data_IF_689065603193
#
_entry.id   IF_689065603193
#
_cell.length_a   1.000
_cell.length_b   1.000
_cell.length_c   1.000
_cell.angle_alpha   90.00
_cell.angle_beta   90.00
_cell.angle_gamma   90.00
#
_symmetry.space_group_name_H-M   'P 1'
#
loop_
_entity.id
_entity.type
_entity.pdbx_description
1 polymer ?
#
# COMPACT_ATOMS: atom_id res chain seq x y z
N UNK A 1 -4.95 -23.08 28.69
CA UNK A 1 -4.21 -22.21 27.86
C UNK A 1 -5.18 -23.07 26.36
N UNK A 2 -4.66 -23.85 26.00
CA UNK A 2 -5.64 -24.24 24.74
C UNK A 2 -6.92 -24.10 25.27
N UNK A 3 -8.08 -24.11 25.71
CA UNK A 3 -9.32 -24.07 25.33
C UNK A 3 -9.65 -22.53 25.64
N UNK A 4 -8.45 -21.86 26.12
CA UNK A 4 -9.04 -19.92 25.93
C UNK A 4 -8.41 -19.99 24.22
N UNK A 5 -7.49 -20.47 23.65
CA UNK A 5 -6.84 -20.21 21.99
C UNK A 5 -8.23 -20.95 21.10
N UNK A 6 -8.77 -22.26 21.56
CA UNK A 6 -9.89 -22.51 20.77
C UNK A 6 -11.41 -21.94 20.84
N UNK A 7 -11.14 -20.99 22.33
CA UNK A 7 -12.48 -20.16 22.24
C UNK A 7 -12.33 -18.87 21.88
N UNK A 8 -11.53 -18.00 21.73
CA UNK A 8 -10.80 -16.53 21.41
C UNK A 8 -10.71 -17.01 19.35
N UNK A 9 -9.88 -17.89 19.05
CA UNK A 9 -9.13 -18.05 17.55
C UNK A 9 -10.38 -17.72 16.25
N UNK A 10 -11.68 -18.19 16.72
CA UNK A 10 -12.70 -18.14 15.59
C UNK A 10 -13.41 -16.49 15.64
N UNK A 11 -12.97 -16.16 16.82
CA UNK A 11 -13.39 -14.44 16.78
C UNK A 11 -11.96 -13.89 16.15
N UNK A 12 -10.95 -14.09 16.37
CA UNK A 12 -10.00 -13.46 15.82
C UNK A 12 -9.75 -13.63 14.35
N UNK A 13 -10.31 -14.96 13.68
CA UNK A 13 -10.36 -15.49 12.47
C UNK A 13 -11.34 -14.43 11.97
N UNK A 14 -12.52 -14.37 12.63
CA UNK A 14 -13.47 -13.52 11.79
C UNK A 14 -13.17 -12.19 11.65
N UNK A 15 -12.29 -11.35 12.52
CA UNK A 15 -11.55 -10.13 12.06
C UNK A 15 -11.03 -9.90 11.49
N UNK A 16 -10.20 -10.82 11.43
CA UNK A 16 -8.83 -10.90 10.10
C UNK A 16 -9.50 -11.20 8.70
N UNK A 17 -10.66 -11.87 8.93
CA UNK A 17 -10.92 -11.99 7.44
C UNK A 17 -11.85 -10.81 6.72
N UNK A 18 -11.74 -9.64 7.46
CA UNK A 18 -12.38 -8.79 7.29
C UNK A 18 -11.79 -7.99 5.72
N UNK A 19 -12.82 -8.04 4.73
CA UNK A 19 -12.25 -7.45 3.27
C UNK A 19 -11.80 -5.83 3.59
N UNK A 20 -10.42 -5.69 3.01
CA UNK A 20 -9.40 -4.22 3.43
C UNK A 20 -9.09 -3.60 1.81
N UNK A 21 -9.10 -4.26 0.76
CA UNK A 21 -8.51 -3.37 -0.85
C UNK A 21 -9.24 -4.63 -1.59
N UNK A 22 -8.72 -4.07 -3.11
CA UNK A 22 -9.03 -4.80 -4.05
C UNK A 22 -7.82 -4.78 -4.79
N UNK A 23 -7.46 -5.85 -5.42
CA UNK A 23 -6.48 -5.41 -6.46
C UNK A 23 -6.94 -5.66 -7.86
N UNK A 24 -6.74 -4.53 -8.73
CA UNK A 24 -7.24 -4.83 -10.33
C UNK A 24 -5.97 -5.57 -11.30
N UNK A 25 -4.98 -5.74 -10.71
CA UNK A 25 -4.08 -6.66 -11.23
C UNK A 25 -3.43 -7.89 -10.38
N UNK A 26 -2.83 -8.85 -11.10
CA UNK A 26 -2.59 -10.56 -10.28
C UNK A 26 -1.37 -10.26 -9.68
N UNK A 27 -1.33 -10.86 -8.59
CA UNK A 27 -0.38 -10.59 -7.27
C UNK A 27 0.57 -11.68 -7.21
N UNK A 28 1.10 -12.19 -7.62
CA UNK A 28 2.25 -12.92 -7.06
C UNK A 28 3.11 -12.71 -5.83
N UNK A 29 3.32 -13.32 -5.10
CA UNK A 29 3.89 -13.05 -3.34
C UNK A 29 5.01 -14.45 -3.34
N UNK A 30 5.02 -15.42 -4.14
CA UNK A 30 5.94 -16.83 -4.57
C UNK A 30 7.31 -16.01 -4.02
N UNK A 31 7.59 -17.12 -3.35
CA UNK A 31 9.10 -16.16 -3.15
C UNK A 31 10.10 -16.69 -4.49
N UNK A 32 10.41 -16.90 -5.33
CA UNK A 32 10.77 -17.66 -6.50
C UNK A 32 10.29 -16.09 -7.67
N UNK A 33 9.33 -15.43 -7.62
CA UNK A 33 9.21 -14.73 -8.29
C UNK A 33 9.61 -13.20 -7.75
N UNK A 34 9.16 -12.98 -6.72
CA UNK A 34 9.32 -11.64 -5.75
C UNK A 34 11.18 -11.56 -5.64
N UNK A 35 11.84 -12.59 -5.47
CA UNK A 35 13.15 -12.74 -5.43
C UNK A 35 14.10 -12.89 -6.27
N UNK A 36 13.56 -12.89 -7.80
CA UNK A 36 14.15 -13.10 -9.14
C UNK A 36 13.82 -11.71 -9.75
N UNK A 37 12.75 -10.78 -9.69
CA UNK A 37 12.48 -9.82 -10.55
C UNK A 37 11.77 -9.02 -10.02
N UNK A 38 11.61 -7.46 -10.83
CA UNK A 38 10.57 -6.70 -10.29
C UNK A 38 9.02 -7.05 -9.82
N UNK A 39 8.71 -7.37 -8.73
CA UNK A 39 6.74 -7.56 -8.89
C UNK A 39 6.05 -6.43 -8.54
N UNK A 40 4.48 -6.68 -8.87
CA UNK A 40 4.14 -5.62 -8.77
C UNK A 40 3.83 -5.44 -6.77
N UNK A 41 3.60 -6.59 -6.71
CA UNK A 41 3.38 -6.20 -4.69
C UNK A 41 4.48 -5.56 -4.13
N UNK A 42 5.77 -5.60 -4.36
CA UNK A 42 7.09 -5.32 -4.09
C UNK A 42 6.75 -3.52 -4.40
N UNK A 43 6.52 -3.43 -5.66
CA UNK A 43 6.50 -1.59 -5.98
C UNK A 43 5.55 -1.07 -5.38
N UNK A 44 4.43 -1.86 -5.00
CA UNK A 44 2.96 -1.18 -4.14
C UNK A 44 3.15 -1.21 -2.50
N UNK A 45 4.51 -2.08 -1.91
CA UNK A 45 4.50 -1.75 -0.57
C UNK A 45 5.68 -0.83 -0.31
N UNK A 46 6.62 -0.59 -1.61
CA UNK A 46 7.34 0.41 -1.45
C UNK A 46 6.77 1.77 -1.37
N UNK A 47 6.20 2.01 -2.70
CA UNK A 47 5.27 3.47 -2.87
C UNK A 47 4.17 4.00 -1.97
N UNK A 48 3.69 2.91 -1.11
CA UNK A 48 2.93 2.71 0.25
C UNK A 48 3.65 3.43 1.39
N UNK A 49 5.14 3.21 1.35
CA UNK A 49 5.59 3.80 2.28
C UNK A 49 6.48 4.76 2.12
N UNK A 50 6.93 5.18 1.23
CA UNK A 50 7.65 6.69 0.60
C UNK A 50 7.11 7.63 1.46
N UNK A 51 6.19 7.82 1.19
CA UNK A 51 5.36 9.38 1.89
C UNK A 51 4.81 8.99 2.88
N UNK A 52 5.36 8.06 4.00
CA UNK A 52 4.75 7.64 5.13
C UNK A 52 4.98 8.83 6.75
N UNK A 53 6.39 9.29 6.36
CA UNK A 53 6.82 10.40 6.71
C UNK A 53 7.00 11.76 6.38
N UNK A 54 6.56 12.19 5.15
CA UNK A 54 6.88 13.17 4.24
C UNK A 54 7.08 14.77 5.69
N UNK A 55 5.90 14.58 5.98
CA UNK A 55 5.60 15.85 7.36
C UNK A 55 6.69 16.14 7.95
N UNK A 56 6.96 15.06 8.61
CA UNK A 56 8.24 14.96 9.76
C UNK A 56 9.74 15.45 8.77
N UNK A 57 9.72 14.38 7.97
CA UNK A 57 11.19 15.12 7.11
C UNK A 57 10.76 16.16 6.65
N UNK A 58 10.18 16.66 6.30
CA UNK A 58 9.65 18.27 5.89
C UNK A 58 10.44 19.26 6.92
N UNK A 59 9.74 18.98 7.93
CA UNK A 59 10.11 19.54 9.50
C UNK A 59 11.92 19.60 9.76
N UNK A 60 12.44 18.07 9.74
CA UNK A 60 13.42 18.14 10.39
C UNK A 60 14.96 18.49 9.34
N UNK A 61 14.46 17.85 8.01
CA UNK A 61 15.44 18.47 7.05
C UNK A 61 15.09 19.24 5.49
N UNK A 62 13.90 19.39 5.96
CA UNK A 62 13.10 20.13 4.35
C UNK A 62 13.10 20.06 3.68
N UNK A 63 12.70 18.55 3.53
CA UNK A 63 12.42 17.65 2.34
C UNK A 63 11.88 16.30 2.69
N UNK A 64 10.60 15.70 1.66
CA UNK A 64 10.25 14.05 1.65
C UNK A 64 11.36 12.98 1.79
N UNK A 65 10.70 12.28 1.79
CA UNK A 65 11.62 11.02 1.22
C UNK A 65 11.97 10.88 0.01
N UNK A 66 12.85 10.79 -0.31
CA UNK A 66 13.59 10.68 -1.92
C UNK A 66 13.90 9.17 -2.27
N UNK A 67 13.53 8.19 -1.82
CA UNK A 67 12.94 6.90 -1.89
C UNK A 67 13.15 5.78 -0.78
N UNK A 68 12.51 4.50 -1.18
CA UNK A 68 12.61 3.20 -0.48
C UNK A 68 13.40 1.93 -0.92
N UNK A 69 14.01 1.69 -0.08
CA UNK A 69 14.83 -0.01 -0.06
C UNK A 69 14.04 -1.14 0.86
N UNK A 70 12.63 -1.59 0.43
CA UNK A 70 12.90 -3.10 1.12
C UNK A 70 13.27 -4.00 0.50
N UNK A 71 13.43 -5.16 1.29
CA UNK A 71 13.55 -6.27 1.03
C UNK A 71 12.68 -7.31 0.50
N UNK A 72 12.43 -8.02 -0.50
CA UNK A 72 12.02 -9.51 -1.19
C UNK A 72 11.35 -10.80 -0.02
N UNK A 73 12.49 -10.51 0.87
CA UNK A 73 12.67 -11.01 2.09
C UNK A 73 11.18 -11.02 2.84
N UNK A 74 11.65 -9.37 3.38
CA UNK A 74 9.94 -8.98 4.21
C UNK A 74 8.74 -9.57 3.88
N UNK A 75 8.38 -10.08 2.22
CA UNK A 75 7.12 -10.27 2.05
C UNK A 75 7.12 -11.81 1.74
N UNK A 76 5.99 -11.89 2.37
CA UNK A 76 5.71 -13.41 2.87
C UNK A 76 4.49 -14.09 2.42
N UNK A 77 3.94 -15.19 2.59
CA UNK A 77 2.66 -15.44 2.05
C UNK A 77 2.54 -16.72 0.93
N UNK A 78 3.89 -17.00 0.56
CA UNK A 78 4.00 -17.82 -0.46
C UNK A 78 2.97 -18.17 -1.33
N UNK A 79 2.21 -16.82 -2.30
CA UNK A 79 0.69 -16.80 -2.19
C UNK A 79 0.73 -16.33 -4.00
N UNK A 80 -0.59 -16.61 -4.68
CA UNK A 80 -0.38 -16.05 -6.34
C UNK A 80 -2.08 -16.01 -5.61
N UNK A 81 -2.18 -14.58 -6.14
CA UNK A 81 -3.99 -14.10 -6.09
C UNK A 81 -3.99 -13.78 -7.75
N UNK A 82 -4.63 -14.58 -8.19
CA UNK A 82 -5.18 -14.68 -9.75
C UNK A 82 -6.80 -14.31 -9.81
N UNK A 83 -6.97 -14.15 -10.93
CA UNK A 83 -8.32 -13.64 -11.61
C UNK A 83 -9.17 -12.37 -11.08
N UNK A 84 -8.00 -11.04 -11.37
CA UNK A 84 -8.92 -9.90 -10.98
C UNK A 84 -10.18 -9.69 -11.50
N UNK A 85 -10.62 -8.80 -10.26
CA UNK A 85 -10.36 -8.06 -9.60
C UNK A 85 -10.48 -9.21 -8.29
N UNK A 86 -9.00 -9.44 -7.57
CA UNK A 86 -9.25 -9.60 -6.17
C UNK A 86 -9.74 -9.06 -4.74
N UNK A 87 -10.16 -9.60 -4.10
CA UNK A 87 -10.39 -9.07 -2.79
C UNK A 87 -9.30 -9.36 -1.60
N UNK A 88 -8.49 -8.54 -1.09
CA UNK A 88 -7.45 -8.90 0.03
C UNK A 88 -8.31 -8.66 1.25
N UNK A 89 -8.16 -9.85 2.19
CA UNK A 89 -8.20 -9.54 4.02
C UNK A 89 -7.53 -8.99 4.49
N UNK A 90 -7.50 -8.51 5.50
CA UNK A 90 -6.70 -8.45 6.66
C UNK A 90 -5.81 -9.35 7.41
N UNK A 91 -6.18 -10.28 7.02
CA UNK A 91 -5.39 -11.91 7.18
C UNK A 91 -4.06 -11.75 6.14
N UNK A 92 -4.35 -11.81 4.61
CA UNK A 92 -3.59 -11.59 4.02
C UNK A 92 -3.03 -10.86 4.08
N UNK A 93 -2.88 -9.03 4.40
CA UNK A 93 -1.80 -8.37 4.37
C UNK A 93 -1.04 -8.60 5.46
N UNK A 94 -1.72 -8.78 6.93
CA UNK A 94 -0.63 -9.80 7.30
C UNK A 94 0.43 -11.11 7.43
N UNK A 95 -0.60 -11.92 6.37
CA UNK A 95 0.36 -12.87 5.85
C UNK A 95 1.75 -12.71 4.92
N UNK A 96 1.33 -11.65 4.37
CA UNK A 96 2.52 -11.08 3.60
C UNK A 96 3.37 -9.99 4.42
N UNK A 97 2.84 -8.86 4.78
CA UNK A 97 3.66 -8.16 5.92
C UNK A 97 3.81 -8.50 7.26
N UNK A 98 4.80 -10.38 7.38
CA UNK A 98 4.31 -10.71 8.55
C UNK A 98 4.89 -9.48 9.91
N UNK A 99 6.28 -9.69 9.70
CA UNK A 99 7.40 -8.67 10.67
C UNK A 99 6.50 -7.49 10.69
N UNK A 100 6.95 -7.01 12.36
CA UNK A 100 6.56 -5.67 12.88
C UNK A 100 7.19 -4.98 13.09
N UNK A 101 8.66 -4.89 12.23
CA UNK A 101 9.63 -4.43 12.14
C UNK A 101 9.65 -2.82 11.57
N UNK A 102 9.88 -1.83 12.12
CA UNK A 102 9.64 -0.75 12.15
C UNK A 102 10.17 0.14 11.01
N UNK A 103 9.67 1.16 10.25
CA UNK A 103 10.58 1.76 8.67
C UNK A 103 10.96 3.11 10.08
N UNK A 104 12.70 3.07 9.38
CA UNK A 104 13.68 4.11 10.08
C UNK A 104 13.54 4.66 8.60
N UNK A 105 14.30 5.92 8.94
CA UNK A 105 14.83 7.01 7.93
C UNK A 105 16.58 6.90 8.04
N UNK A 106 16.96 6.73 7.17
CA UNK A 106 18.62 7.24 6.73
C UNK A 106 18.94 8.38 5.84
N UNK A 107 19.63 9.04 6.41
CA UNK A 107 20.30 9.94 5.28
C UNK A 107 21.71 9.38 4.81
N UNK A 108 21.14 9.39 3.36
CA UNK A 108 22.37 7.95 2.85
C UNK A 108 23.07 8.83 1.68
N UNK A 109 24.58 8.72 1.57
CA UNK A 109 25.71 9.36 0.61
C UNK A 109 25.46 8.17 -0.46
N UNK A 110 25.64 9.42 -2.02
CA UNK A 110 26.19 8.38 -3.51
C UNK A 110 26.18 7.02 -3.16
N UNK A 111 27.53 7.02 -2.77
CA UNK A 111 28.37 5.84 -2.51
C UNK A 111 27.73 4.36 -1.81
N UNK A 112 27.15 4.80 -0.67
CA UNK A 112 26.47 4.28 0.45
C UNK A 112 25.49 3.49 -0.63
N UNK A 113 24.65 4.32 -1.47
CA UNK A 113 23.06 3.87 -1.99
C UNK A 113 23.83 3.14 -3.25
N UNK A 114 24.93 3.36 -4.01
CA UNK A 114 25.28 2.43 -5.07
C UNK A 114 25.44 0.79 -4.16
N UNK A 115 26.18 0.85 -3.25
CA UNK A 115 26.86 -0.44 -2.65
C UNK A 115 25.67 -1.11 -2.10
N UNK A 116 24.58 -0.61 -1.13
CA UNK A 116 23.57 -1.10 -0.82
C UNK A 116 22.74 -1.74 -2.39
N UNK A 117 22.40 -1.26 -3.23
CA UNK A 117 21.74 -1.68 -4.26
C UNK A 117 23.01 -2.81 -4.75
N UNK A 118 23.83 -2.88 -4.91
CA UNK A 118 24.69 -4.38 -5.04
C UNK A 118 24.73 -5.01 -4.20
N UNK A 119 24.71 -5.08 -3.11
CA UNK A 119 24.49 -6.00 -1.83
C UNK A 119 23.14 -6.78 -2.01
N UNK A 120 22.07 -5.90 -2.79
CA UNK A 120 20.48 -6.47 -2.57
C UNK A 120 20.58 -7.60 -4.04
N UNK A 121 21.20 -7.20 -5.14
CA UNK A 121 21.48 -7.91 -6.20
C UNK A 121 22.83 -8.85 -6.11
N UNK A 122 23.65 -8.67 -5.49
CA UNK A 122 24.73 -9.80 -5.62
C UNK A 122 24.59 -11.00 -5.03
N UNK A 123 23.38 -11.71 -4.62
CA UNK A 123 23.00 -13.02 -5.13
C UNK A 123 22.28 -13.60 -6.19
N UNK A 124 21.68 -12.97 -6.58
CA UNK A 124 20.86 -12.87 -8.08
C UNK A 124 21.99 -14.09 -8.53
N UNK A 125 21.21 -15.04 -9.57
CA UNK A 125 19.97 -15.15 -9.73
C UNK A 125 19.69 -16.29 -8.58
N UNK A 126 20.02 -16.10 -7.27
CA UNK A 126 19.83 -16.92 -6.25
C UNK A 126 18.69 -16.33 -5.69
N UNK A 127 17.93 -17.30 -5.08
CA UNK A 127 16.36 -16.62 -4.77
C UNK A 127 15.99 -15.81 -3.37
N UNK A 128 17.38 -15.41 -3.34
CA UNK A 128 17.77 -14.55 -1.73
C UNK A 128 16.87 -13.67 -1.18
N UNK A 129 16.33 -13.83 -0.08
CA UNK A 129 15.08 -12.42 0.63
C UNK A 129 16.27 -10.84 0.37
N UNK A 130 17.48 -10.88 0.27
CA UNK A 130 18.21 -9.40 -0.22
C UNK A 130 17.17 -8.85 -1.54
N UNK A 131 16.97 -9.63 -2.32
CA UNK A 131 16.36 -9.15 -3.45
C UNK A 131 15.90 -7.51 -3.20
N UNK A 132 15.65 -6.56 -3.79
CA UNK A 132 15.25 -4.84 -3.37
C UNK A 132 14.38 -5.12 -4.10
N UNK A 133 13.56 -4.61 -3.76
CA UNK A 133 11.87 -3.58 -3.95
C UNK A 133 12.03 -2.38 -3.44
N UNK A 134 12.12 -1.40 -4.57
CA UNK A 134 12.52 -0.13 -4.86
C UNK A 134 11.16 1.15 -5.04
N UNK A 135 11.13 2.00 -4.43
CA UNK A 135 9.98 3.13 -4.72
C UNK A 135 10.99 5.00 -4.94
N UNK A 136 10.68 5.48 -5.82
CA UNK A 136 11.53 7.13 -5.58
C UNK A 136 12.59 7.18 -6.57
N UNK A 137 13.21 6.03 -7.15
CA UNK A 137 14.30 6.14 -8.11
C UNK A 137 14.30 4.64 -8.73
N UNK A 138 15.08 4.77 -10.30
CA UNK A 138 14.93 3.64 -10.53
C UNK A 138 16.76 3.15 -11.05
N UNK A 139 16.66 1.96 -11.00
CA UNK A 139 18.19 1.14 -10.72
C UNK A 139 18.30 0.58 -12.33
N UNK A 140 19.19 0.29 -12.96
CA UNK A 140 19.79 0.03 -14.18
C UNK A 140 20.91 -1.28 -13.86
N UNK A 141 20.44 -2.75 -14.03
CA UNK A 141 21.57 -3.26 -13.45
C UNK A 141 21.71 -4.76 -14.93
N UNK A 142 22.89 -4.86 -14.55
CA UNK A 142 23.59 -6.32 -15.40
C UNK A 142 23.65 -7.61 -14.51
N UNK A 143 22.69 -8.43 -14.44
CA UNK A 143 22.71 -9.49 -13.62
C UNK A 143 24.23 -10.82 -14.18
N UNK A 144 24.55 -10.39 -15.75
CA UNK A 144 25.55 -10.86 -16.29
C UNK A 144 27.20 -10.75 -15.52
N UNK A 145 27.12 -9.54 -14.46
CA UNK A 145 28.36 -9.15 -13.91
C UNK A 145 28.47 -10.10 -12.83
N UNK A 146 29.85 -9.72 -12.51
CA UNK A 146 30.00 -10.44 -10.87
C UNK A 146 29.71 -9.52 -10.02
N UNK A 147 29.25 -10.37 -8.58
CA UNK A 147 28.53 -9.81 -7.65
C UNK A 147 29.60 -8.38 -7.19
N UNK A 148 28.79 -7.14 -6.73
CA UNK A 148 29.14 -5.94 -6.51
C UNK A 148 29.51 -5.35 -7.49
N UNK A 149 29.16 -5.52 -9.20
CA UNK A 149 29.51 -4.78 -10.34
C UNK A 149 28.56 -5.01 -11.05
N UNK A 150 27.32 -5.59 -10.41
CA UNK A 150 25.96 -5.25 -11.37
C UNK A 150 25.14 -4.24 -11.49
N UNK A 151 25.29 -3.18 -10.97
CA UNK A 151 24.70 -1.77 -10.99
C UNK A 151 25.55 -0.78 -11.95
N UNK A 152 24.01 -0.76 -12.68
CA UNK A 152 25.09 0.29 -13.98
C UNK A 152 24.33 1.49 -13.60
N UNK A 153 23.42 1.81 -13.34
CA UNK A 153 23.08 3.23 -13.07
C UNK A 153 22.06 3.46 -12.51
N UNK A 154 21.96 4.61 -11.32
CA UNK A 154 20.99 4.72 -10.20
C UNK A 154 19.94 6.31 -10.84
N UNK A 155 18.72 6.13 -10.99
CA UNK A 155 18.17 7.54 -11.26
C UNK A 155 17.20 8.25 -10.15
N UNK A 156 17.50 8.88 -9.43
CA UNK A 156 16.06 9.53 -8.97
C UNK A 156 15.15 10.08 -9.42
N UNK A 157 13.77 9.63 -9.20
CA UNK A 157 12.38 10.61 -9.69
C UNK A 157 12.25 11.62 -8.79
N UNK A 158 12.42 12.73 -9.14
CA UNK A 158 12.15 14.37 -8.41
C UNK A 158 10.73 14.59 -9.70
N UNK A 159 9.63 14.83 -8.33
CA UNK A 159 8.88 15.21 -8.82
C UNK A 159 8.80 16.79 -8.59
N UNK A 160 9.21 17.69 -9.52
CA UNK A 160 8.87 19.02 -9.70
C UNK A 160 7.80 19.43 -10.34
N UNK A 161 7.18 20.54 -9.73
CA UNK A 161 6.37 21.70 -10.02
C UNK A 161 6.93 22.38 -11.25
N UNK A 162 7.03 22.70 -12.45
CA UNK A 162 7.49 23.20 -12.90
C UNK A 162 6.58 24.17 -13.81
N UNK A 163 6.29 25.32 -14.01
CA UNK A 163 4.79 26.14 -14.13
C UNK A 163 3.57 25.55 -14.07
N UNK A 164 3.46 24.76 -12.92
CA UNK A 164 2.24 24.55 -11.94
C UNK A 164 1.94 23.20 -13.05
N UNK A 165 2.82 22.38 -13.66
CA UNK A 165 2.93 21.00 -13.70
C UNK A 165 3.82 20.14 -13.77
N UNK A 166 3.02 19.02 -12.99
CA UNK A 166 4.21 17.81 -12.50
C UNK A 166 5.01 17.50 -13.52
N UNK A 167 6.37 17.81 -13.49
CA UNK A 167 7.25 17.24 -14.28
C UNK A 167 8.19 16.23 -13.78
N UNK A 168 8.70 15.09 -13.92
CA UNK A 168 9.63 14.17 -13.76
C UNK A 168 11.09 14.40 -14.22
N UNK A 169 11.93 15.05 -13.31
CA UNK A 169 13.18 15.21 -13.58
C UNK A 169 13.53 14.02 -13.07
N UNK A 170 14.85 13.73 -14.03
CA UNK A 170 15.24 12.37 -13.59
C UNK A 170 16.97 13.08 -13.28
N UNK A 171 17.42 12.82 -11.97
CA UNK A 171 18.93 12.89 -11.05
C UNK A 171 19.73 11.49 -11.06
N UNK A 172 20.84 11.83 -11.89
CA UNK A 172 21.98 10.61 -12.15
C UNK A 172 22.19 10.75 -10.44
N UNK A 173 22.68 9.35 -9.99
CA UNK A 173 22.91 9.71 -8.48
C UNK A 173 24.31 9.13 -9.26
N UNK A 174 25.54 10.32 -8.93
CA UNK A 174 26.74 9.48 -9.32
C UNK A 174 27.27 9.25 -8.20
N UNK A 175 28.26 8.05 -8.11
CA UNK A 175 29.11 7.54 -6.94
C UNK A 175 29.75 7.78 -5.98
N UNK A 176 30.29 8.79 -6.86
CA UNK A 176 31.17 10.08 -5.84
C UNK A 176 30.26 11.61 -5.20
N UNK A 177 29.35 11.02 -5.65
CA UNK A 177 28.80 12.61 -4.82
C UNK A 177 28.29 12.47 -3.54
N UNK A 178 28.76 13.40 -2.94
CA UNK A 178 28.40 13.82 -1.65
C UNK A 178 27.04 14.81 -1.41
N UNK A 179 25.90 14.45 -2.28
CA UNK A 179 24.45 14.32 -2.30
C UNK A 179 24.09 13.57 -1.25
N UNK A 180 23.29 13.95 -0.15
CA UNK A 180 22.81 13.30 0.71
C UNK A 180 21.32 12.97 0.31
N UNK A 181 20.68 11.63 0.54
CA UNK A 181 19.43 11.01 0.05
C UNK A 181 18.78 10.30 1.37
N UNK A 182 17.85 10.96 1.17
CA UNK A 182 16.41 10.69 2.86
C UNK A 182 16.00 9.22 2.24
N UNK A 183 16.42 7.75 2.67
CA UNK A 183 15.92 6.65 2.45
C UNK A 183 15.49 6.58 3.30
N UNK A 184 13.86 5.70 3.41
CA UNK A 184 13.36 4.78 4.06
C UNK A 184 13.80 3.62 3.92
N UNK A 185 13.68 2.22 4.90
CA UNK A 185 14.25 0.92 5.04
C UNK A 185 13.84 0.52 6.32
N UNK A 186 13.55 -0.76 6.45
CA UNK A 186 13.09 -1.40 7.21
C UNK A 186 14.34 -1.11 8.46
N UNK A 187 14.00 -1.02 9.79
CA UNK A 187 15.20 -1.77 10.82
C UNK A 187 16.24 -2.22 10.48
N UNK A 188 15.54 -3.84 10.53
CA UNK A 188 16.12 -4.94 9.77
C UNK A 188 17.52 -4.40 8.93
N UNK A 189 17.17 -4.13 7.44
CA UNK A 189 18.03 -3.50 6.65
C UNK A 189 19.29 -2.44 7.50
N UNK A 190 18.77 -1.30 7.87
CA UNK A 190 19.19 -0.22 8.61
C UNK A 190 20.74 -1.19 9.35
N UNK A 191 20.07 -2.20 10.19
CA UNK A 191 21.00 -2.73 11.17
C UNK A 191 22.05 -3.99 10.54
N UNK A 192 22.18 -3.64 9.09
CA UNK A 192 22.85 -4.75 8.03
C UNK A 192 22.12 -6.09 7.74
N UNK A 193 21.00 -6.27 8.24
CA UNK A 193 20.23 -7.85 7.90
C UNK A 193 20.42 -8.30 6.39
N UNK A 194 20.14 -9.10 6.31
CA UNK A 194 20.18 -9.85 4.52
C UNK A 194 21.48 -9.14 3.79
N UNK A 195 22.85 -8.95 4.01
CA UNK A 195 23.76 -8.51 3.52
C UNK A 195 24.09 -6.95 3.17
N UNK A 196 23.11 -6.14 3.80
CA UNK A 196 22.94 -4.87 3.50
C UNK A 196 23.52 -4.27 5.13
N UNK A 197 25.33 -4.52 5.03
CA UNK A 197 25.88 -4.31 6.10
C UNK A 197 26.84 -2.47 5.94
N UNK A 198 26.47 -2.01 4.47
CA UNK A 198 26.30 -1.09 4.17
C UNK A 198 25.54 0.62 4.98
N UNK A 199 24.38 -0.27 4.99
CA UNK A 199 23.58 0.61 5.86
C UNK A 199 23.50 1.08 7.56
N UNK A 200 24.48 0.10 7.64
CA UNK A 200 24.69 0.38 9.30
C UNK A 200 25.91 1.60 9.82
N UNK A 201 25.65 2.51 10.86
CA UNK A 201 25.92 3.27 11.50
C UNK A 201 25.89 4.48 10.14
N UNK A 202 24.50 4.80 9.57
CA UNK A 202 24.40 5.51 8.57
C UNK A 202 23.79 6.59 9.44
N UNK A 203 23.79 8.04 9.73
CA UNK A 203 23.05 8.78 10.07
C UNK A 203 21.35 8.49 10.20
N UNK A 204 20.58 8.33 10.94
CA UNK A 204 19.20 8.24 11.34
C UNK A 204 18.73 9.65 11.63
N UNK A 205 17.15 9.97 10.90
CA UNK A 205 16.66 10.74 10.73
C UNK A 205 15.28 10.20 11.65
N UNK A 206 14.79 9.29 11.48
CA UNK A 206 13.85 8.67 12.58
C UNK A 206 14.53 7.36 12.44
N UNK A 207 14.36 6.87 13.99
CA UNK A 207 14.73 5.61 14.78
C UNK A 207 14.02 4.73 15.08
N UNK A 208 14.27 3.53 14.80
CA UNK A 208 12.83 2.68 15.57
C UNK A 208 12.06 2.61 16.48
N UNK A 209 12.77 3.51 17.43
CA UNK A 209 11.71 3.77 18.31
C UNK A 209 10.30 4.76 17.95
N UNK A 210 11.11 5.72 16.62
CA UNK A 210 9.79 7.17 16.58
C UNK A 210 9.11 5.80 15.26
N UNK A 211 9.37 4.85 14.54
CA UNK A 211 9.43 4.38 13.19
C UNK A 211 8.05 3.21 13.88
N UNK A 212 7.03 3.17 12.37
CA UNK A 212 5.82 2.27 12.42
C UNK A 212 6.28 1.02 11.47
N UNK A 213 5.86 0.14 11.89
CA UNK A 213 5.52 -1.07 10.78
C UNK A 213 5.25 -0.93 9.98
N UNK A 214 5.55 -1.81 8.20
CA UNK A 214 4.86 -1.35 7.13
C UNK A 214 3.29 -1.80 7.21
N UNK A 215 3.17 -2.80 8.01
CA UNK A 215 2.09 -3.20 8.11
C UNK A 215 0.75 -2.30 8.64
N UNK A 216 1.41 -1.36 9.89
CA UNK A 216 0.50 -0.35 10.09
C UNK A 216 0.24 0.81 9.54
N UNK A 217 1.61 1.27 8.36
CA UNK A 217 1.35 2.52 7.83
C UNK A 217 0.83 1.74 6.69
N UNK A 218 1.04 1.04 6.12
CA UNK A 218 0.05 0.64 4.96
C UNK A 218 -2.14 0.45 5.44
N UNK A 219 -1.99 -0.21 6.69
CA UNK A 219 -3.30 0.14 6.90
C UNK A 219 -3.98 1.06 7.17
N UNK A 220 -2.93 2.30 8.00
CA UNK A 220 -3.66 3.20 7.84
C UNK A 220 -3.72 4.20 6.69
N UNK A 221 -2.72 4.37 5.47
CA UNK A 221 -2.81 4.69 4.15
C UNK A 221 -4.28 3.93 3.56
N UNK A 222 -4.59 2.76 3.95
CA UNK A 222 -5.66 1.77 3.31
C UNK A 222 -7.16 2.63 3.66
N UNK A 223 -6.89 2.64 5.45
CA UNK A 223 -8.38 3.39 6.16
C UNK A 223 -8.54 4.73 4.98
N UNK A 224 -7.15 5.68 5.12
CA UNK A 224 -7.26 7.13 4.58
C UNK A 224 -8.02 7.19 3.32
N UNK A 225 -7.22 6.36 2.60
CA UNK A 225 -8.08 5.86 1.04
C UNK A 225 -9.74 5.86 1.14
N UNK A 226 -10.09 4.70 1.70
CA UNK A 226 -11.35 4.40 1.99
C UNK A 226 -12.04 5.98 2.64
N UNK A 227 -11.55 6.01 3.77
CA UNK A 227 -12.28 7.59 4.11
C UNK A 227 -12.45 8.66 3.11
N UNK A 228 -11.32 9.18 2.25
CA UNK A 228 -11.47 10.18 0.86
C UNK A 228 -12.38 9.40 0.55
N UNK A 229 -12.43 7.93 -0.27
CA UNK A 229 -13.26 7.56 -1.19
C UNK A 229 -15.04 7.66 -0.54
N UNK A 230 -15.02 7.60 0.35
CA UNK A 230 -16.40 7.78 0.89
C UNK A 230 -16.89 8.89 1.24
N UNK A 231 -16.32 10.05 1.76
CA UNK A 231 -16.14 11.96 1.53
C UNK A 231 -16.34 12.07 0.16
N UNK A 232 -16.25 11.83 -0.52
CA UNK A 232 -16.03 12.01 -1.61
C UNK A 232 -17.19 11.63 -2.14
N UNK A 233 -17.93 10.37 -2.35
CA UNK A 233 -18.97 9.64 -2.98
C UNK A 233 -20.45 10.39 -2.08
N UNK A 234 -20.41 10.08 -0.82
CA UNK A 234 -21.14 10.97 0.34
C UNK A 234 -21.24 12.26 0.23
N UNK A 235 -21.71 12.97 -0.12
CA UNK A 235 -21.74 14.83 -0.39
C UNK A 235 -22.21 15.20 1.01
N UNK A 236 -22.23 14.45 1.99
CA UNK A 236 -22.98 14.35 3.48
C UNK A 236 -22.12 14.19 4.35
N UNK A 237 -20.92 14.25 4.28
CA UNK A 237 -19.96 14.82 5.78
C UNK A 237 -19.82 15.85 6.04
N UNK A 238 -20.92 16.76 7.22
CA UNK A 238 -20.98 18.15 7.08
C UNK A 238 -19.52 18.63 7.47
N UNK A 239 -19.22 19.67 6.77
CA UNK A 239 -17.57 20.22 6.47
C UNK A 239 -17.71 20.85 7.88
N UNK A 240 -18.26 21.23 8.78
CA UNK A 240 -18.20 21.96 10.11
C UNK A 240 -16.84 20.96 11.09
N UNK A 241 -17.09 19.65 10.79
CA UNK A 241 -16.17 18.80 11.79
C UNK A 241 -14.53 18.35 11.34
N UNK A 242 -14.34 18.16 9.81
CA UNK A 242 -13.53 17.81 9.16
C UNK A 242 -12.27 18.94 9.78
N UNK A 243 -10.86 18.58 9.46
CA UNK A 243 -9.73 19.68 9.22
C UNK A 243 -9.96 20.27 7.97
N UNK A 244 -9.45 21.39 8.11
CA UNK A 244 -9.36 22.01 6.62
C UNK A 244 -8.54 21.52 5.88
N UNK A 245 -7.70 21.16 5.74
CA UNK A 245 -6.73 20.54 4.88
C UNK A 245 -7.14 19.30 3.94
N UNK A 246 -8.63 18.89 5.14
CA UNK A 246 -9.40 17.29 4.50
C UNK A 246 -10.23 17.92 3.50
N UNK A 247 -10.84 19.18 4.19
CA UNK A 247 -11.71 19.74 2.89
C UNK A 247 -10.83 19.73 1.89
N UNK A 248 -9.90 20.72 1.96
CA UNK A 248 -8.82 21.09 0.93
C UNK A 248 -9.02 19.81 -0.17
N UNK A 249 -8.24 18.45 0.42
CA UNK A 249 -7.97 17.11 -0.46
C UNK A 249 -9.26 16.75 -0.88
N UNK A 250 -10.65 16.56 -0.38
CA UNK A 250 -11.59 16.05 -0.90
C UNK A 250 -12.17 16.90 -1.70
N UNK A 251 -11.91 18.61 -1.98
CA UNK A 251 -12.45 19.33 -2.67
C UNK A 251 -11.69 19.08 -4.00
N UNK A 252 -10.04 18.86 -3.77
CA UNK A 252 -9.40 18.57 -4.90
C UNK A 252 -9.84 17.36 -5.53
N UNK A 253 -10.22 16.15 -4.61
CA UNK A 253 -10.33 15.20 -5.36
C UNK A 253 -11.53 14.82 -5.98
N UNK A 254 -12.78 15.42 -5.65
CA UNK A 254 -13.98 15.93 -6.46
C UNK A 254 -13.85 16.77 -7.82
N UNK A 255 -13.14 17.57 -8.12
CA UNK A 255 -12.43 18.47 -8.93
C UNK A 255 -11.78 16.96 -10.03
N UNK A 256 -11.22 16.77 -9.61
CA UNK A 256 -9.94 15.66 -10.55
C UNK A 256 -11.19 14.70 -10.85
N UNK A 257 -12.16 13.96 -10.05
CA UNK A 257 -13.73 13.15 -10.71
C UNK A 257 -14.71 13.46 -11.57
N UNK A 258 -14.73 14.87 -11.48
CA UNK A 258 -15.59 15.61 -12.18
C UNK A 258 -14.96 16.20 -13.52
N UNK A 259 -13.78 15.88 -13.70
CA UNK A 259 -13.11 16.43 -15.31
C UNK A 259 -13.17 15.25 -16.08
N UNK A 260 -12.91 13.88 -15.23
CA UNK A 260 -13.65 12.34 -16.34
C UNK A 260 -14.69 12.33 -16.74
N UNK A 261 -15.82 13.46 -16.53
CA UNK A 261 -17.40 13.09 -17.09
C UNK A 261 -17.75 13.93 -18.39
N UNK A 262 -16.80 14.71 -18.71
CA UNK A 262 -17.00 15.66 -19.85
C UNK A 262 -15.60 15.23 -20.95
N UNK A 263 -15.98 14.57 -22.39
CA UNK A 263 -15.36 14.03 -23.14
C UNK A 263 -14.20 12.74 -23.48
N UNK A 264 -15.80 11.92 -23.64
CA UNK A 264 -15.17 10.85 -24.40
C UNK A 264 -16.46 9.73 -24.46
N UNK A 265 -17.32 9.76 -25.69
CA UNK A 265 -18.50 8.63 -26.22
C UNK A 265 -17.30 7.66 -26.53
N UNK A 266 -17.13 6.25 -26.46
CA UNK A 266 -16.93 5.73 -26.58
C UNK A 266 -17.17 4.41 -26.48
N UNK A 267 -18.46 3.60 -27.00
CA UNK A 267 -19.48 2.37 -26.15
C UNK A 267 -18.42 0.99 -26.08
N UNK A 268 -18.75 1.14 -24.55
CA UNK A 268 -17.89 -0.03 -23.86
C UNK A 268 -18.58 -0.40 -22.78
N UNK A 269 -19.01 -1.64 -22.63
CA UNK A 269 -19.81 -2.26 -21.86
C UNK A 269 -19.28 -2.22 -20.12
N UNK A 270 -20.55 -1.32 -19.50
CA UNK A 270 -20.47 -1.41 -18.08
C UNK A 270 -19.78 -2.06 -17.04
N UNK A 271 -18.04 -1.66 -17.51
CA UNK A 271 -17.36 -2.20 -16.27
C UNK A 271 -16.60 -0.80 -16.34
N UNK A 272 -16.87 0.32 -15.85
CA UNK A 272 -16.25 1.60 -16.07
C UNK A 272 -15.72 1.78 -14.29
N UNK A 273 -15.01 1.12 -13.84
CA UNK A 273 -14.48 1.39 -12.48
C UNK A 273 -13.84 3.31 -12.30
N UNK A 274 -13.45 4.15 -12.27
CA UNK A 274 -12.98 5.24 -12.48
C UNK A 274 -11.82 4.92 -11.95
N UNK A 275 -11.22 4.77 -13.44
CA UNK A 275 -9.59 4.25 -13.23
C UNK A 275 -8.53 5.66 -12.97
N UNK A 276 -8.50 5.65 -12.04
CA UNK A 276 -7.43 6.46 -11.75
C UNK A 276 -5.70 5.73 -11.99
N UNK A 277 -5.93 6.23 -13.68
CA UNK A 277 -4.56 5.66 -14.18
C UNK A 277 -3.40 6.61 -14.17
N UNK A 278 -3.04 7.03 -13.42
CA UNK A 278 -1.60 7.65 -12.67
C UNK A 278 -0.33 6.75 -12.57
N UNK A 279 0.90 6.87 -12.19
CA UNK A 279 1.64 6.15 -11.82
C UNK A 279 1.80 6.35 -10.34
N UNK A 280 1.49 5.75 -9.49
CA UNK A 280 1.32 5.78 -7.87
C UNK A 280 1.39 7.08 -7.45
N UNK A 281 0.35 8.16 -7.93
CA UNK A 281 0.62 9.57 -7.31
C UNK A 281 0.86 9.58 -6.10
N UNK A 282 2.04 10.83 -6.06
CA UNK A 282 2.81 10.59 -4.81
C UNK A 282 1.64 11.06 -4.14
N UNK A 283 0.63 12.20 -4.90
CA UNK A 283 -0.17 12.84 -4.02
C UNK A 283 -1.36 12.20 -3.55
N UNK A 284 -1.81 10.83 -4.26
CA UNK A 284 -3.04 10.36 -3.55
C UNK A 284 -2.42 9.73 -1.81
N UNK A 285 -0.93 8.89 -2.55
CA UNK A 285 -0.76 8.68 -1.06
C UNK A 285 -0.82 9.47 0.17
N UNK A 286 -0.17 10.56 0.04
CA UNK A 286 -0.09 11.65 0.83
C UNK A 286 -1.43 11.95 0.79
N UNK A 287 -2.64 12.17 0.18
CA UNK A 287 -3.97 13.29 1.18
C UNK A 287 -4.41 11.60 1.65
N UNK A 288 -4.17 10.34 1.50
CA UNK A 288 -4.88 9.35 2.20
C UNK A 288 -4.20 8.95 3.63
N UNK A 289 -3.05 9.26 3.95
CA UNK A 289 -2.10 9.17 4.80
C UNK A 289 -2.38 10.67 5.89
N UNK A 290 -2.40 11.73 5.40
CA UNK A 290 -3.25 12.93 6.19
C UNK A 290 -4.08 12.88 6.31
N UNK A 291 -5.24 12.50 5.58
CA UNK A 291 -6.54 11.91 6.58
C UNK A 291 -6.55 10.87 7.27
N UNK A 292 -5.73 10.35 7.49
CA UNK A 292 -5.91 9.24 8.63
C UNK A 292 -5.16 10.03 9.57
N UNK A 293 -4.10 10.49 9.39
CA UNK A 293 -3.84 11.37 10.75
C UNK A 293 -4.39 12.34 11.06
N UNK A 294 -5.30 13.25 10.78
CA UNK A 294 -6.06 14.33 10.92
C UNK A 294 -7.44 13.62 11.75
N UNK A 295 -8.25 13.03 10.87
CA UNK A 295 -9.56 12.79 11.06
C UNK A 295 -9.66 11.40 12.01
N UNK A 296 -10.55 11.49 12.75
CA UNK A 296 -11.36 10.25 13.47
C UNK A 296 -11.87 8.89 12.36
N UNK A 297 -10.85 8.19 12.14
CA UNK A 297 -11.87 7.10 11.05
C UNK A 297 -12.78 6.50 11.44
N UNK A 298 -13.32 5.92 13.40
CA UNK A 298 -13.90 5.11 14.01
C UNK A 298 -15.17 4.70 12.86
N UNK A 299 -15.77 5.63 11.75
CA UNK A 299 -16.80 5.65 11.42
C UNK A 299 -16.30 4.35 10.07
N UNK A 300 -15.31 4.04 9.62
CA UNK A 300 -14.90 3.08 8.96
C UNK A 300 -14.70 1.39 9.75
N UNK A 301 -14.71 1.77 11.11
CA UNK A 301 -14.27 0.16 11.75
C UNK A 301 -14.59 0.87 13.32
N UNK A 302 -16.00 0.29 13.69
CA UNK A 302 -16.88 0.10 14.45
C UNK A 302 -16.12 -0.26 15.99
N UNK A 303 -15.24 -1.09 15.67
CA UNK A 303 -14.60 -1.78 16.53
C UNK A 303 -13.22 -0.86 17.37
N UNK A 304 -12.77 0.25 16.64
CA UNK A 304 -11.60 0.65 17.21
C UNK A 304 -12.69 2.28 17.87
N UNK A 305 -13.57 2.90 17.39
CA UNK A 305 -14.54 3.64 17.75
C UNK A 305 -14.99 3.28 19.27
N UNK A 306 -15.68 1.81 19.54
CA UNK A 306 -15.67 1.44 20.74
C UNK A 306 -14.67 1.47 21.85
N UNK A 307 -13.76 1.00 21.35
CA UNK A 307 -12.20 1.11 21.98
C UNK A 307 -11.62 2.51 22.40
N UNK A 308 -11.74 3.28 21.49
CA UNK A 308 -11.44 4.51 21.68
C UNK A 308 -12.15 5.19 22.85
N UNK A 309 -13.33 5.22 22.42
CA UNK A 309 -14.26 5.91 23.20
C UNK A 309 -14.86 5.24 24.62
N UNK A 310 -14.37 3.95 24.88
CA UNK A 310 -14.38 3.45 26.41
C UNK A 310 -14.13 3.95 27.41
N UNK A 311 -13.51 5.22 27.51
CA UNK A 311 -14.00 5.79 29.06
C UNK A 311 -15.35 5.74 29.64
N UNK A 312 -14.98 5.18 30.73
CA UNK A 312 -16.30 5.43 31.62
C UNK A 312 -16.72 6.38 31.42
N UNK A 313 -18.09 6.89 31.53
CA UNK A 313 -19.08 7.94 30.98
C UNK A 313 -18.80 8.38 32.60
N UNK A 314 -18.09 9.64 32.99
CA UNK A 314 -18.01 10.34 34.08
C UNK A 314 -19.88 11.22 33.98
N UNK A 315 -20.54 10.73 34.56
CA UNK A 315 -21.82 11.26 34.97
C UNK A 315 -22.46 12.85 34.43
N UNK A 316 -23.40 12.92 33.06
CA UNK A 316 -23.55 14.25 32.73
C UNK A 316 -24.52 13.93 32.30
N UNK A 317 -25.48 13.90 32.85
CA UNK A 317 -26.86 14.62 32.72
C UNK A 317 -27.85 13.86 30.62
N UNK A 318 -29.33 12.78 31.01
CA UNK A 318 -29.79 11.79 30.10
C UNK A 318 -30.44 13.44 29.97
N UNK A 319 -30.54 13.64 28.48
CA UNK A 319 -31.43 14.37 27.96
C UNK A 319 -32.47 13.22 26.75
N UNK A 320 -33.29 13.73 26.67
CA UNK A 320 -34.70 12.91 26.46
C UNK A 320 -34.69 12.71 24.77
N UNK A 321 -34.84 11.56 23.77
CA UNK A 321 -34.42 11.37 22.54
C UNK A 321 -36.20 11.29 22.25
N UNK A 322 -36.51 12.83 21.33
CA UNK A 322 -37.52 12.66 20.37
C UNK A 322 -37.45 12.09 19.05
N UNK A 323 -38.46 11.17 19.08
CA UNK A 323 -38.83 10.40 17.40
C UNK A 323 -38.94 11.06 16.23
N UNK A 324 -38.56 10.82 15.49
CA UNK A 324 -38.97 11.57 13.77
C UNK A 324 -39.47 10.24 13.39
N UNK A 325 -40.32 9.89 12.67
CA UNK A 325 -40.62 8.91 11.54
C UNK A 325 -40.56 9.51 10.18
N UNK A 326 -40.15 8.94 9.25
CA UNK A 326 -40.53 9.62 7.90
C UNK A 326 -40.71 7.87 7.20
N UNK A 327 -41.64 7.61 6.83
CA UNK A 327 -42.31 6.65 5.85
C UNK A 327 -41.95 7.18 4.21
N UNK A 328 -41.46 6.51 3.36
CA UNK A 328 -42.38 6.05 1.92
C UNK A 328 -41.40 5.25 0.78
N UNK A 329 -42.75 4.48 0.66
CA UNK A 329 -42.57 3.25 -0.22
C UNK A 329 -42.04 3.66 -1.40
N UNK A 330 -41.82 2.51 -2.64
CA UNK A 330 -42.72 2.37 -3.71
C UNK A 330 -41.45 1.61 -4.46
N UNK A 331 -41.72 -0.16 -4.80
CA UNK A 331 -42.02 -0.68 -5.89
C UNK A 331 -40.52 -1.60 -6.65
N UNK A 332 -39.94 -2.68 -6.36
CA UNK A 332 -40.26 -3.94 -7.13
C UNK A 332 -39.85 -3.64 -8.25
N UNK A 333 -38.60 -5.30 -8.62
CA UNK A 333 -38.65 -6.28 -10.11
C UNK A 333 -37.63 -7.46 -9.44
N UNK A 334 -38.07 -8.26 -9.51
CA UNK A 334 -37.82 -9.75 -9.07
C UNK A 334 -37.43 -10.21 -10.64
N UNK A 335 -36.04 -11.16 -9.72
CA UNK A 335 -36.00 -12.46 -10.62
C UNK A 335 -35.91 -13.67 -10.32
N UNK A 336 -36.67 -14.61 -10.37
CA UNK A 336 -36.70 -15.85 -9.89
C UNK A 336 -35.27 -17.32 -10.06
N UNK A 337 -35.65 -18.29 -9.23
CA UNK A 337 -34.97 -19.09 -9.42
C UNK A 337 -35.51 -19.86 -8.40
N UNK A 338 -36.26 -21.16 -8.86
CA UNK A 338 -37.26 -22.32 -8.31
C UNK A 338 -36.16 -23.42 -7.32
N UNK A 339 -36.88 -24.18 -6.24
CA UNK A 339 -37.20 -24.99 -6.17
C UNK A 339 -37.86 -25.70 -4.90
N UNK A 340 -38.05 -26.41 -4.44
CA UNK A 340 -39.33 -27.02 -3.97
C UNK A 340 -39.00 -27.51 -2.53
N UNK A 341 -40.35 -26.93 -1.16
CA UNK A 341 -40.50 -28.28 -0.43
C UNK A 341 -39.24 -28.62 0.74
N UNK A 342 -40.24 -28.15 2.20
CA UNK A 342 -40.44 -29.03 3.35
C UNK A 342 -40.85 -28.37 4.10
N UNK A 343 -41.50 -28.38 4.97
CA UNK A 343 -42.19 -28.11 6.64
C UNK A 343 -41.67 -27.14 7.52
N UNK A 344 -42.27 -26.24 7.81
CA UNK A 344 -42.81 -26.14 9.82
C UNK A 344 -41.87 -25.48 10.36
N UNK A 345 -42.10 -24.09 10.61
CA UNK A 345 -42.32 -23.67 12.11
C UNK A 345 -41.13 -23.23 12.91
N UNK A 346 -40.64 -22.25 12.74
CA UNK A 346 -39.91 -21.36 14.41
C UNK A 346 -39.77 -20.13 13.96
N UNK A 347 -41.01 -18.87 14.19
CA UNK A 347 -40.44 -17.67 13.93
C UNK A 347 -39.53 -16.91 14.82
N UNK A 348 -38.20 -16.72 14.67
CA UNK A 348 -37.15 -16.15 14.62
C UNK A 348 -36.91 -15.13 13.87
N UNK A 349 -37.42 -13.51 14.58
CA UNK A 349 -37.26 -12.82 13.31
C UNK A 349 -35.70 -12.34 13.61
N UNK A 350 -35.19 -12.36 12.15
CA UNK A 350 -34.12 -12.05 11.92
C UNK A 350 -34.16 -10.41 12.15
N UNK A 351 -33.69 -9.85 12.41
CA UNK A 351 -32.83 -8.38 12.16
C UNK A 351 -31.63 -8.27 11.06
N UNK A 352 -32.57 -7.78 10.15
CA UNK A 352 -31.96 -7.69 8.74
C UNK A 352 -30.95 -6.56 9.38
N UNK A 353 -29.55 -6.89 9.46
CA UNK A 353 -28.64 -5.61 9.82
C UNK A 353 -28.73 -5.22 8.00
N UNK A 354 -29.09 -3.83 7.63
CA UNK A 354 -28.59 -2.99 6.42
C UNK A 354 -27.00 -3.41 6.16
N UNK A 355 -26.65 -4.52 5.28
CA UNK A 355 -25.31 -4.54 4.54
C UNK A 355 -24.92 -3.36 4.29
N UNK A 356 -24.43 -2.69 4.75
CA UNK A 356 -23.03 -1.77 4.58
C UNK A 356 -22.32 -1.63 3.51
N UNK A 357 -22.62 -1.39 2.25
CA UNK A 357 -21.69 -1.90 1.04
C UNK A 357 -20.16 -0.93 1.79
N UNK A 358 -19.59 -1.42 2.29
CA UNK A 358 -18.54 -0.95 2.28
C UNK A 358 -17.21 -0.69 1.40
N UNK A 359 -17.23 0.40 0.78
CA UNK A 359 -16.32 0.67 -0.37
C UNK A 359 -15.13 0.51 -0.33
N UNK A 360 -14.54 -0.62 -1.14
CA UNK A 360 -13.22 -1.17 -0.18
C UNK A 360 -12.43 -0.43 -2.03
N UNK A 361 -10.75 0.34 -1.65
CA UNK A 361 -9.97 0.67 -2.23
C UNK A 361 -9.67 -0.42 -3.14
N UNK A 362 -9.76 -0.08 -4.13
CA UNK A 362 -8.78 -0.70 -5.80
C UNK A 362 -7.36 -0.17 -5.50
N UNK A 363 -6.44 -0.83 -5.39
CA UNK A 363 -4.83 -0.70 -5.86
C UNK A 363 -4.47 -1.47 -7.30
N UNK A 364 -3.69 -0.25 -8.18
CA UNK A 364 -3.55 -0.67 -9.75
C UNK A 364 -1.72 -0.55 -9.01
N UNK A 365 -1.31 -1.93 -8.35
CA UNK A 365 0.09 -1.97 -8.32
C UNK A 365 0.80 -2.52 -9.89
N UNK A 366 1.96 -1.59 -9.95
CA UNK A 366 2.40 -1.32 -11.38
C UNK A 366 4.06 -1.77 -11.28
N UNK A 367 4.17 -3.02 -12.47
CA UNK A 367 5.61 -2.71 -12.49
C UNK A 367 6.09 -2.16 -13.63
N UNK A 368 7.29 -1.08 -13.67
CA UNK A 368 6.91 0.38 -14.18
C UNK A 368 8.80 0.12 -14.62
N UNK A 369 9.62 -0.80 -14.90
CA UNK A 369 10.94 -1.06 -15.00
C UNK A 369 11.88 -0.49 -14.12
N UNK A 370 11.14 0.14 -13.03
CA UNK A 370 12.08 0.93 -12.07
C UNK A 370 13.65 -0.13 -11.49
N UNK A 371 13.58 -1.61 -11.58
CA UNK A 371 14.44 -2.47 -10.94
C UNK A 371 14.75 -3.64 -12.44
N UNK A 372 15.46 -2.52 -13.29
CA UNK A 372 15.35 -3.17 -15.30
C UNK A 372 16.73 -3.99 -15.03
N UNK A 373 16.80 -5.07 -15.59
CA UNK A 373 17.84 -5.62 -15.44
C UNK A 373 18.16 -5.67 -16.89
N UNK A 374 19.28 -5.18 -17.26
CA UNK A 374 20.08 -4.69 -18.81
C UNK A 374 20.63 -5.68 -19.10
N UNK A 375 21.14 -7.31 -18.77
CA UNK A 375 21.98 -8.47 -19.19
C UNK A 375 21.19 -8.80 -20.90
N UNK A 376 22.24 -8.60 -21.75
CA UNK A 376 21.98 -8.88 -23.27
C UNK A 376 21.04 -10.67 -22.82
N UNK A 377 20.33 -10.27 -23.73
CA UNK A 377 19.12 -11.93 -23.61
C UNK A 377 19.88 -13.00 -23.97
N UNK A 378 20.08 -14.17 -23.41
CA UNK A 378 20.98 -15.19 -23.45
C UNK A 378 19.69 -15.73 -24.83
N UNK A 379 20.45 -15.74 -26.21
CA UNK A 379 20.09 -16.53 -27.33
C UNK A 379 19.89 -17.85 -26.98
N UNK A 380 18.81 -18.28 -26.99
CA UNK A 380 18.62 -19.82 -26.41
C UNK A 380 19.42 -21.28 -26.90
N UNK A 381 20.04 -20.49 -27.61
CA UNK A 381 20.52 -21.97 -28.91
C UNK A 381 21.93 -22.23 -28.56
N UNK A 382 22.37 -21.72 -27.60
CA UNK A 382 23.60 -22.42 -27.08
C UNK A 382 23.96 -23.83 -26.01
N UNK A 383 22.83 -23.83 -25.70
CA UNK A 383 22.84 -25.33 -24.75
C UNK A 383 22.75 -26.38 -24.98
N UNK A 384 22.89 -27.00 -26.50
CA UNK A 384 23.09 -28.15 -27.21
C UNK A 384 23.81 -28.85 -27.99
N UNK A 385 25.26 -28.02 -27.71
CA UNK A 385 26.66 -28.65 -28.57
C UNK A 385 28.08 -28.79 -27.53
N UNK A 386 27.41 -29.34 -26.71
CA UNK A 386 28.42 -29.72 -25.16
C UNK A 386 28.71 -31.02 -24.64
N UNK A 387 27.46 -31.81 -25.26
CA UNK A 387 26.98 -33.48 -25.44
C UNK A 387 27.59 -34.37 -25.95
N UNK A 388 28.48 -33.65 -26.50
CA UNK A 388 28.83 -34.89 -27.77
C UNK A 388 30.31 -34.40 -27.93
N UNK A 389 31.52 -34.61 -27.35
CA UNK A 389 33.07 -34.71 -27.49
C UNK A 389 33.72 -36.02 -26.06
#
# INVERSE_FOLDING_TARGET
MQKVVDFEFPDILKALNKPILKTAVELDVRSEYIRSQESPIGNWVADSIRNAYDEVLVKLVGKGADGVIATAGELRGNASFKNPPVVLTLLDLKRILHYDNPVVALELEGKTLWAAMESGLSKWPDTAGRFPAISGFHVSWDGSRPANQRVLEIWFQEESTEHGRPKVIKKQVTRTSDTKYVILVGEYLANGGDGYAVLKDQKVIIDEENGKSKFLLIKKFLKGAQALVTMVQTEATSSKFLHSETVNLVSAAKARSGFQSSTLTFDLPSTFIPTLAWPASRELYTSALKIAEREDLSFLDPYEWFRAHRQPPSTVGAIATGLVTMSLETAIATVTAQDPAAHKGDEVKAKEGKKEVKVLPTIHPVVDDRLKNAAPARSRDAADDSAER
#
